data_IF_438871829291
#
_entry.id   IF_438871829291
#
_cell.length_a   1.000
_cell.length_b   1.000
_cell.length_c   1.000
_cell.angle_alpha   90.00
_cell.angle_beta   90.00
_cell.angle_gamma   90.00
#
_symmetry.space_group_name_H-M   'P 1'
#
loop_
_entity.id
_entity.type
_entity.pdbx_description
1 polymer ?
#
# COMPACT_ATOMS: atom_id res chain seq x y z
N UNK A 1 -14.97 7.75 2.97
CA UNK A 1 -14.24 6.72 4.08
C UNK A 1 -14.64 5.60 4.51
N UNK A 2 -14.40 4.19 4.29
CA UNK A 2 -14.98 3.38 4.91
C UNK A 2 -14.44 3.01 6.47
N UNK A 3 -15.05 2.96 7.55
CA UNK A 3 -14.57 2.64 8.93
C UNK A 3 -14.22 0.95 9.09
N UNK A 4 -13.18 0.41 9.52
CA UNK A 4 -12.73 -0.77 9.36
C UNK A 4 -12.66 -1.48 10.97
N UNK A 5 -12.85 -1.56 11.69
CA UNK A 5 -12.40 -2.42 13.07
C UNK A 5 -10.98 -3.36 12.68
N UNK A 6 -9.77 -2.93 12.88
CA UNK A 6 -8.26 -3.45 12.37
C UNK A 6 -9.03 -5.00 13.23
N UNK A 7 -8.91 -4.77 14.92
CA UNK A 7 -8.88 -6.12 15.71
C UNK A 7 -10.03 -7.46 15.58
N UNK A 8 -10.85 -6.29 15.40
CA UNK A 8 -12.24 -7.44 14.49
C UNK A 8 -11.88 -8.08 13.75
N UNK A 9 -11.86 -7.20 12.48
CA UNK A 9 -11.34 -7.79 11.19
C UNK A 9 -10.20 -9.11 11.32
N UNK A 10 -8.56 -8.53 12.19
CA UNK A 10 -8.18 -9.70 12.42
C UNK A 10 -8.08 -11.15 12.90
N UNK A 11 -9.45 -10.69 13.90
CA UNK A 11 -9.93 -11.51 14.62
C UNK A 11 -10.95 -12.32 13.76
N UNK A 12 -11.49 -11.98 12.55
CA UNK A 12 -12.46 -12.52 11.22
C UNK A 12 -11.42 -13.40 10.83
N UNK A 13 -10.27 -13.02 10.12
CA UNK A 13 -9.13 -13.44 9.77
C UNK A 13 -8.60 -14.70 10.09
N UNK A 14 -8.25 -14.58 11.52
CA UNK A 14 -7.83 -16.06 11.77
C UNK A 14 -8.34 -16.84 11.97
N UNK A 15 -9.91 -16.62 12.08
CA UNK A 15 -11.01 -18.21 11.54
C UNK A 15 -10.25 -19.22 10.46
N UNK A 16 -9.95 -18.18 9.21
CA UNK A 16 -9.19 -19.41 8.51
C UNK A 16 -8.62 -20.24 8.17
N UNK A 17 -8.20 -21.43 7.69
CA UNK A 17 -7.81 -22.72 7.90
C UNK A 17 -6.40 -22.86 7.56
N UNK A 18 -6.06 -21.25 7.00
CA UNK A 18 -4.39 -20.96 6.17
C UNK A 18 -3.67 -20.99 7.79
N UNK A 19 -2.20 -21.00 7.00
CA UNK A 19 -0.82 -20.75 8.27
C UNK A 19 -0.83 -19.09 8.37
N UNK A 20 -1.50 -18.53 7.38
CA UNK A 20 -0.79 -16.88 7.04
C UNK A 20 -2.33 -16.16 6.96
N UNK A 21 -2.19 -15.36 6.21
CA UNK A 21 -3.37 -14.36 6.08
C UNK A 21 -2.65 -13.27 5.19
N UNK A 22 -3.80 -12.80 3.91
CA UNK A 22 -3.33 -12.26 2.77
C UNK A 22 -3.95 -10.46 3.08
N UNK A 23 -4.14 -10.10 3.91
CA UNK A 23 -5.28 -9.17 4.01
C UNK A 23 -4.82 -8.21 3.13
N UNK A 24 -3.97 -7.88 2.38
CA UNK A 24 -3.89 -6.28 1.36
C UNK A 24 -4.39 -7.09 0.00
N UNK A 25 -5.31 -8.22 -0.15
CA UNK A 25 -5.96 -8.95 -1.75
C UNK A 25 -7.51 -8.60 -0.50
N UNK A 26 -7.76 -8.81 0.65
CA UNK A 26 -9.15 -8.47 0.74
C UNK A 26 -9.58 -6.73 1.41
N UNK A 27 -8.64 -5.95 1.42
CA UNK A 27 -9.07 -4.49 1.57
C UNK A 27 -9.03 -3.95 -0.08
N UNK A 28 -8.15 -4.66 -1.58
CA UNK A 28 -8.06 -4.01 -2.43
C UNK A 28 -9.70 -4.87 -2.98
N UNK A 29 -9.94 -5.97 -2.83
CA UNK A 29 -11.35 -6.03 -2.91
C UNK A 29 -12.40 -5.57 -1.94
N UNK A 30 -12.52 -5.18 -1.26
CA UNK A 30 -13.06 -3.71 0.02
C UNK A 30 -13.65 -3.20 -0.97
N UNK A 31 -12.32 -2.10 -1.19
CA UNK A 31 -12.24 -1.30 -2.19
C UNK A 31 -13.00 -1.46 -3.44
N UNK A 32 -12.72 -1.87 -4.20
CA UNK A 32 -13.51 -2.42 -5.54
C UNK A 32 -14.84 -2.75 -5.55
N UNK A 33 -15.25 -3.23 -4.42
CA UNK A 33 -17.07 -3.68 -3.76
C UNK A 33 -17.60 -2.06 -3.80
N UNK A 34 -17.18 -1.46 -2.79
CA UNK A 34 -17.23 -0.20 -2.19
C UNK A 34 -17.39 0.97 -3.24
N UNK A 35 -16.38 0.71 -4.35
CA UNK A 35 -16.08 1.64 -5.28
C UNK A 35 -17.40 1.69 -6.79
N UNK A 36 -17.44 0.23 -6.56
CA UNK A 36 -18.68 -0.11 -7.40
C UNK A 36 -20.10 -0.01 -7.06
N UNK A 37 -20.40 -0.06 -5.79
CA UNK A 37 -21.52 0.03 -5.19
C UNK A 37 -21.99 1.91 -4.58
N UNK A 38 -20.95 2.49 -5.09
CA UNK A 38 -20.85 3.71 -5.16
C UNK A 38 -20.39 4.87 -6.19
N UNK A 39 -21.18 3.49 -7.63
CA UNK A 39 -20.96 3.89 -8.43
C UNK A 39 -19.60 4.95 -9.01
N UNK A 40 -18.54 4.62 -8.63
CA UNK A 40 -17.05 5.41 -8.94
C UNK A 40 -17.22 5.41 -11.12
N UNK A 41 -16.59 6.94 -10.89
CA UNK A 41 -16.83 6.25 -12.76
C UNK A 41 -15.53 5.58 -13.80
N UNK A 42 -14.29 5.21 -12.10
CA UNK A 42 -13.40 4.40 -12.37
C UNK A 42 -12.64 3.98 -11.08
N UNK A 43 -12.33 2.78 -11.53
CA UNK A 43 -11.32 2.91 -10.16
C UNK A 43 -10.39 3.26 -9.80
N UNK A 44 -10.55 4.19 -8.75
CA UNK A 44 -9.13 4.28 -7.66
C UNK A 44 -8.92 3.93 -6.92
N UNK A 45 -7.46 3.57 -7.12
CA UNK A 45 -6.38 3.04 -5.97
C UNK A 45 -6.98 3.59 -4.47
N UNK A 46 -6.91 3.12 -3.69
CA UNK A 46 -7.28 3.61 -2.00
C UNK A 46 -6.00 3.83 -1.27
N UNK A 47 -6.41 5.02 -0.52
CA UNK A 47 -5.23 5.66 0.43
C UNK A 47 -5.61 4.67 1.51
N UNK A 48 -4.72 3.59 2.28
CA UNK A 48 -5.13 3.26 3.69
C UNK A 48 -4.75 4.40 4.76
N UNK A 49 -5.55 4.18 5.66
CA UNK A 49 -5.28 5.20 6.72
C UNK A 49 -5.48 4.36 8.21
N UNK A 50 -4.51 4.26 8.98
CA UNK A 50 -4.28 3.25 10.14
C UNK A 50 -4.31 4.15 11.32
N UNK A 51 -5.00 3.92 12.87
CA UNK A 51 -4.48 4.51 14.18
C UNK A 51 -3.65 3.49 14.50
N UNK A 52 -2.81 3.64 15.48
CA UNK A 52 -2.62 2.63 16.73
C UNK A 52 -2.06 0.96 16.10
N UNK A 53 -3.01 0.07 16.61
CA UNK A 53 -2.66 -1.34 15.82
C UNK A 53 -3.45 -1.44 14.38
N UNK A 54 -3.85 -0.34 14.21
CA UNK A 54 -4.48 0.18 12.41
C UNK A 54 -2.94 0.40 11.82
N UNK A 55 -2.36 1.17 12.50
CA UNK A 55 -1.49 2.10 11.94
C UNK A 55 0.03 0.66 11.64
N UNK A 56 -0.22 -0.08 12.26
CA UNK A 56 0.98 -1.26 12.02
C UNK A 56 0.48 -1.67 11.02
N UNK A 57 -1.16 -2.76 10.70
CA UNK A 57 -1.75 -3.19 10.19
C UNK A 57 -1.79 -2.83 8.92
N UNK A 58 -1.94 -1.22 8.45
CA UNK A 58 -1.50 -1.06 7.11
C UNK A 58 -0.35 -0.92 6.72
N UNK A 59 0.75 -0.82 7.66
CA UNK A 59 2.02 -0.76 6.87
C UNK A 59 2.54 -2.55 6.63
N UNK A 60 1.67 -3.64 7.42
CA UNK A 60 1.74 -4.86 6.53
C UNK A 60 0.89 -4.84 5.88
N UNK A 61 -0.01 -4.40 5.43
CA UNK A 61 -0.48 -4.14 3.80
C UNK A 61 0.16 -3.91 2.69
N UNK A 62 0.70 -2.73 3.02
CA UNK A 62 1.47 -2.19 2.03
C UNK A 62 2.99 -2.84 2.25
N UNK A 63 3.46 -3.83 2.87
CA UNK A 63 4.19 -4.20 2.73
C UNK A 63 4.41 -5.48 2.06
N UNK A 64 2.71 -5.58 2.42
CA UNK A 64 2.29 -7.33 1.66
C UNK A 64 1.94 -7.56 0.04
N UNK A 65 1.29 -5.92 -0.22
CA UNK A 65 0.92 -5.75 -1.63
C UNK A 65 1.93 -5.68 -2.63
N UNK A 66 1.53 -6.10 -3.57
CA UNK A 66 2.57 -5.81 -5.15
C UNK A 66 2.47 -4.39 -5.55
N UNK A 67 3.21 -4.05 -6.05
CA UNK A 67 3.10 -2.31 -6.31
C UNK A 67 2.09 -1.93 -7.39
N UNK A 68 1.43 -0.66 -7.05
CA UNK A 68 0.19 -0.51 -7.89
C UNK A 68 -0.95 -0.96 -6.96
N UNK A 69 -1.45 -1.63 -6.12
CA UNK A 69 -2.29 -2.38 -5.38
C UNK A 69 -3.05 -0.95 -4.45
N UNK A 70 -2.13 -0.29 -3.60
CA UNK A 70 -2.64 0.64 -3.23
C UNK A 70 -1.91 2.40 -3.51
N UNK A 71 -2.82 3.29 -3.56
CA UNK A 71 -1.95 4.50 -3.80
C UNK A 71 -1.37 5.02 -2.44
N UNK A 72 -1.16 4.96 -1.64
CA UNK A 72 -0.06 5.06 -0.17
C UNK A 72 -0.73 4.41 0.75
N UNK A 73 -0.11 4.98 1.95
CA UNK A 73 -0.52 4.57 3.96
C UNK A 73 -0.62 6.02 4.46
N UNK A 74 -1.59 6.41 5.66
CA UNK A 74 -0.86 7.18 6.53
C UNK A 74 -0.73 6.56 7.89
N UNK A 75 -0.27 6.61 8.53
CA UNK A 75 -0.42 5.93 9.81
C UNK A 75 0.11 6.85 11.15
N UNK A 76 -1.32 6.96 11.96
CA UNK A 76 -1.53 7.29 13.15
C UNK A 76 -0.62 7.06 14.69
N UNK A 77 0.64 7.16 15.16
CA UNK A 77 1.38 6.52 16.38
C UNK A 77 1.66 5.23 15.74
N UNK A 78 2.42 4.73 15.28
CA UNK A 78 3.10 3.43 14.57
C UNK A 78 3.76 3.29 15.31
N UNK A 79 4.07 1.51 15.73
CA UNK A 79 4.98 1.04 16.09
C UNK A 79 5.29 -0.79 15.49
N UNK A 80 6.10 -0.81 15.07
CA UNK A 80 6.43 -1.97 13.80
C UNK A 80 5.39 -3.66 14.40
N UNK A 81 5.34 -3.85 16.12
CA UNK A 81 5.03 -4.87 16.73
C UNK A 81 3.47 -5.12 16.53
N UNK A 82 2.60 -6.26 16.80
CA UNK A 82 1.59 -6.35 16.64
C UNK A 82 1.10 -7.66 16.67
N UNK A 83 -0.56 -7.78 17.34
CA UNK A 83 -0.84 -8.75 18.56
C UNK A 83 -1.75 -9.21 16.96
N UNK A 84 -1.35 -10.16 16.47
CA UNK A 84 -2.42 -11.33 15.86
C UNK A 84 -2.33 -12.87 16.05
N UNK A 85 -3.22 -13.12 16.07
CA UNK A 85 -2.97 -14.78 16.00
C UNK A 85 -2.85 -15.57 15.04
N UNK A 86 -2.57 -15.16 13.76
CA UNK A 86 -1.53 -15.60 12.95
C UNK A 86 -1.51 -14.55 11.81
N UNK A 87 -0.06 -15.22 11.44
CA UNK A 87 1.30 -14.09 10.86
C UNK A 87 0.47 -13.49 9.52
N UNK A 88 0.81 -12.28 8.83
CA UNK A 88 0.64 -12.31 7.45
C UNK A 88 1.56 -13.04 6.45
N UNK A 89 1.04 -13.25 5.40
CA UNK A 89 1.47 -14.12 4.79
C UNK A 89 3.19 -13.08 3.70
N UNK A 90 3.97 -14.20 4.27
CA UNK A 90 5.11 -13.54 3.94
C UNK A 90 5.69 -13.17 2.29
N UNK A 91 5.59 -12.32 1.19
CA UNK A 91 5.52 -11.72 0.06
C UNK A 91 5.98 -10.23 -0.17
N UNK A 92 6.32 -10.13 -1.22
CA UNK A 92 6.57 -8.58 -1.80
C UNK A 92 7.84 -7.54 -0.51
N UNK A 93 8.39 -8.51 -0.16
CA UNK A 93 9.25 -7.57 0.74
C UNK A 93 8.60 -7.40 2.82
N UNK A 94 7.24 -8.02 2.48
CA UNK A 94 7.01 -8.33 3.98
C UNK A 94 7.51 -9.62 4.94
N UNK A 95 8.44 -9.17 5.86
CA UNK A 95 8.83 -10.11 6.55
C UNK A 95 8.64 -9.83 8.21
N UNK A 96 8.84 -10.98 9.31
CA UNK A 96 8.61 -10.55 10.30
C UNK A 96 9.22 -11.90 10.68
N UNK A 97 9.83 -11.44 12.53
CA UNK A 97 9.84 -12.34 13.45
C UNK A 97 8.67 -12.42 14.67
N UNK A 98 8.57 -13.53 15.39
CA UNK A 98 7.87 -13.72 15.98
C UNK A 98 8.29 -13.52 17.78
N UNK A 99 7.44 -12.61 18.39
CA UNK A 99 7.14 -12.42 19.79
C UNK A 99 7.16 -12.73 20.87
N UNK A 100 5.45 -13.49 20.29
CA UNK A 100 5.27 -14.36 20.60
C UNK A 100 4.37 -15.18 19.88
N UNK A 101 4.66 -16.58 20.38
CA UNK A 101 4.07 -17.81 19.16
C UNK A 101 1.91 -17.67 19.32
N UNK A 102 1.45 -17.47 18.23
CA UNK A 102 0.17 -17.73 17.90
C UNK A 102 -0.38 -16.11 18.86
N UNK A 103 0.53 -15.46 18.78
CA UNK A 103 -0.25 -14.05 19.55
C UNK A 103 0.56 -12.52 19.03
N UNK A 104 1.79 -12.75 19.08
CA UNK A 104 2.43 -11.48 18.55
C UNK A 104 3.43 -11.81 17.59
N UNK A 105 3.63 -10.64 17.04
CA UNK A 105 4.71 -10.43 15.48
C UNK A 105 5.29 -9.20 15.74
N UNK A 106 6.56 -8.84 15.00
CA UNK A 106 7.17 -7.85 14.80
C UNK A 106 7.43 -7.60 13.28
N UNK A 107 6.69 -7.01 12.33
CA UNK A 107 6.90 -6.74 11.12
C UNK A 107 8.49 -6.18 10.62
N UNK A 108 9.18 -6.82 10.30
CA UNK A 108 10.71 -6.69 9.82
C UNK A 108 10.76 -5.49 9.28
N UNK A 109 12.03 -4.72 9.01
CA UNK A 109 12.12 -3.28 7.86
C UNK A 109 12.24 -3.90 6.68
N UNK A 110 11.62 -3.07 5.63
CA UNK A 110 12.24 -3.40 4.60
C UNK A 110 13.04 -2.01 3.90
N UNK A 111 13.36 -2.54 2.79
CA UNK A 111 13.95 -1.43 2.44
C UNK A 111 13.22 -0.72 1.61
N UNK A 112 12.38 -0.79 0.67
CA UNK A 112 11.47 0.05 0.00
C UNK A 112 9.95 -0.36 -0.07
N UNK A 113 8.93 0.64 0.06
CA UNK A 113 7.76 0.11 0.69
C UNK A 113 7.05 0.31 -0.85
N UNK A 114 6.39 -0.59 -1.47
CA UNK A 114 5.53 -0.34 -2.75
C UNK A 114 4.76 0.64 -3.11
N UNK A 115 4.15 1.42 -2.08
CA UNK A 115 3.66 2.62 -1.71
C UNK A 115 4.03 3.62 -0.66
N UNK A 116 3.66 5.03 -1.13
CA UNK A 116 4.02 5.73 -0.09
C UNK A 116 3.55 5.57 1.15
N UNK A 117 4.00 6.18 2.16
CA UNK A 117 3.77 5.42 3.40
C UNK A 117 4.11 6.97 4.42
N UNK A 118 3.29 7.65 4.88
CA UNK A 118 3.45 8.74 5.62
C UNK A 118 3.07 8.70 6.92
N UNK A 119 4.48 8.59 7.83
CA UNK A 119 3.57 8.50 9.62
C UNK A 119 3.97 9.75 10.18
N UNK A 120 2.66 10.27 10.82
CA UNK A 120 2.72 10.68 11.70
C UNK A 120 2.92 10.71 12.96
N UNK A 121 4.11 10.84 13.50
CA UNK A 121 4.15 10.33 14.88
C UNK A 121 4.09 11.20 16.71
N UNK A 122 3.82 11.10 17.32
CA UNK A 122 3.68 12.16 18.46
C UNK A 122 4.91 12.07 19.55
N UNK A 123 6.01 13.26 19.59
CA UNK A 123 7.03 13.05 20.28
C UNK A 123 6.98 12.87 22.29
N UNK A 124 5.48 12.97 22.50
CA UNK A 124 4.70 12.62 23.59
C UNK A 124 4.21 11.16 23.64
N UNK A 125 4.44 10.77 22.62
CA UNK A 125 3.63 8.79 21.95
C UNK A 125 4.46 7.79 23.34
N UNK A 126 3.75 7.36 24.57
CA UNK A 126 4.53 6.68 25.37
C UNK A 126 4.18 5.38 25.01
N UNK A 127 3.49 5.05 24.22
CA UNK A 127 2.85 3.83 23.56
C UNK A 127 3.65 3.15 22.31
N UNK A 128 3.95 4.04 20.96
CA UNK A 128 4.61 4.01 20.14
C UNK A 128 5.82 4.81 20.29
N UNK A 129 6.96 4.58 20.72
CA UNK A 129 8.25 5.96 21.67
C UNK A 129 8.64 6.26 19.95
N UNK A 130 8.57 7.89 19.61
CA UNK A 130 8.91 8.84 18.48
C UNK A 130 10.39 7.91 18.01
N UNK A 131 11.77 8.55 19.18
CA UNK A 131 12.80 7.87 18.60
C UNK A 131 12.78 6.27 18.04
N UNK A 132 12.06 5.38 18.62
CA UNK A 132 12.05 4.25 18.00
C UNK A 132 11.46 3.80 16.56
N UNK A 133 10.33 4.64 16.92
CA UNK A 133 9.42 4.85 15.18
C UNK A 133 10.65 5.27 14.14
N UNK A 134 10.94 6.58 14.97
CA UNK A 134 12.37 6.90 13.85
C UNK A 134 13.12 5.99 12.96
N UNK A 135 13.98 5.26 13.96
CA UNK A 135 14.67 4.49 14.44
C UNK A 135 14.73 3.37 13.01
N UNK A 136 13.35 2.86 13.87
CA UNK A 136 12.65 1.73 12.37
C UNK A 136 12.85 2.36 10.99
N UNK A 137 11.91 3.57 10.47
CA UNK A 137 11.94 4.10 9.71
C UNK A 137 13.05 4.67 8.89
N UNK A 138 13.88 4.79 8.90
CA UNK A 138 15.11 5.81 8.71
C UNK A 138 15.86 4.50 7.74
N UNK A 139 15.80 5.27 6.41
CA UNK A 139 16.31 4.78 5.08
C UNK A 139 15.47 3.97 4.55
N UNK A 140 14.22 3.64 5.17
CA UNK A 140 13.02 3.03 3.94
C UNK A 140 12.71 4.12 2.73
N UNK A 141 12.79 2.91 1.57
CA UNK A 141 12.11 4.03 0.35
C UNK A 141 10.96 4.36 0.40
N UNK A 142 10.36 5.30 -0.21
CA UNK A 142 8.94 5.85 -0.15
C UNK A 142 8.27 5.90 1.11
N UNK A 143 9.14 6.01 2.12
CA UNK A 143 8.21 6.67 3.75
C UNK A 143 8.77 8.24 4.02
N UNK A 144 7.71 8.65 4.63
CA UNK A 144 8.49 9.98 5.37
C UNK A 144 7.53 9.89 6.99
N UNK A 145 8.58 10.29 7.55
CA UNK A 145 7.78 10.68 9.20
C UNK A 145 7.35 12.09 9.62
N UNK A 146 6.45 12.24 9.56
CA UNK A 146 5.67 13.71 10.38
C UNK A 146 6.14 13.76 11.53
N UNK A 147 6.71 14.36 12.17
CA UNK A 147 6.67 14.80 13.44
C UNK A 147 5.74 15.66 14.48
N UNK A 148 5.39 15.22 14.98
CA UNK A 148 4.04 15.96 16.23
C UNK A 148 4.60 16.14 17.49
N UNK A 149 5.42 17.66 17.63
CA UNK A 149 5.97 17.76 19.50
C UNK A 149 5.00 17.85 20.12
N UNK A 150 3.78 18.20 19.65
CA UNK A 150 2.59 18.14 21.01
C UNK A 150 1.73 17.07 21.38
N UNK A 151 1.60 15.93 20.60
CA UNK A 151 1.17 14.61 20.65
C UNK A 151 1.37 13.63 20.87
N UNK A 152 0.58 12.80 21.94
CA UNK A 152 0.29 11.41 22.62
C UNK A 152 -0.27 10.63 22.33
N UNK A 153 -0.13 9.57 22.58
CA UNK A 153 -0.70 8.31 21.70
C UNK A 153 -2.18 8.26 21.58
N UNK A 154 -2.97 8.93 22.19
CA UNK A 154 -4.45 9.52 22.18
C UNK A 154 -4.70 9.96 20.78
N UNK A 155 -3.64 10.80 20.21
CA UNK A 155 -4.16 12.17 19.19
C UNK A 155 -5.33 12.97 19.62
N UNK A 156 -5.74 13.15 20.95
CA UNK A 156 -7.08 14.24 21.43
C UNK A 156 -6.65 15.60 20.97
N UNK A 157 -6.17 15.99 20.75
CA UNK A 157 -6.38 17.56 20.31
C UNK A 157 -5.87 17.58 18.90
N UNK A 158 -6.79 17.65 18.19
CA UNK A 158 -6.71 18.21 16.72
C UNK A 158 -6.14 18.98 16.13
N UNK A 159 -5.88 20.08 16.54
CA UNK A 159 -5.46 21.39 16.09
C UNK A 159 -3.72 20.85 16.15
N UNK A 160 -3.54 19.85 16.93
CA UNK A 160 -1.83 19.76 16.92
C UNK A 160 -1.82 18.51 15.81
N UNK A 161 -1.89 17.98 15.03
CA UNK A 161 -2.28 16.94 14.17
C UNK A 161 -2.72 16.98 12.87
N UNK A 162 -4.02 17.44 12.98
CA UNK A 162 -5.24 17.85 11.61
C UNK A 162 -4.27 18.35 10.36
N UNK A 163 -3.77 19.27 10.52
CA UNK A 163 -3.10 20.01 9.29
C UNK A 163 -2.00 19.27 8.77
N UNK A 164 -1.12 18.40 9.57
CA UNK A 164 -0.49 17.85 8.87
C UNK A 164 -1.02 16.33 8.38
N UNK A 165 -2.00 15.96 8.95
CA UNK A 165 -3.01 14.75 8.41
C UNK A 165 -3.40 15.11 6.64
N UNK A 166 -4.27 16.74 7.09
CA UNK A 166 -4.67 17.31 5.56
C UNK A 166 -3.44 16.97 4.59
N UNK A 167 -2.53 17.67 4.95
CA UNK A 167 -1.38 17.92 4.21
C UNK A 167 -0.37 16.33 3.63
N UNK A 168 -0.80 15.62 4.14
CA UNK A 168 -0.15 13.88 3.93
C UNK A 168 -1.11 13.32 2.92
N UNK A 169 -2.55 13.72 3.46
CA UNK A 169 -3.71 13.20 2.32
C UNK A 169 -3.50 13.59 1.11
N UNK A 170 -3.32 15.39 0.98
CA UNK A 170 -3.40 15.57 -0.33
C UNK A 170 -2.39 15.20 -0.89
N UNK A 171 -1.17 15.13 -0.64
CA UNK A 171 0.03 15.14 -1.27
C UNK A 171 -0.04 13.42 -2.03
N UNK A 172 -0.92 12.31 -1.12
CA UNK A 172 -1.07 11.44 -1.47
C UNK A 172 -1.99 11.06 -3.01
N UNK A 173 -2.69 11.80 -2.13
CA UNK A 173 -4.47 12.20 -3.55
C UNK A 173 -4.03 12.56 -4.72
N UNK A 174 -2.41 13.81 -4.56
CA UNK A 174 -2.60 14.07 -5.48
C UNK A 174 -1.10 13.29 -6.37
N UNK A 175 -0.75 12.43 -5.87
CA UNK A 175 -0.06 11.72 -7.11
C UNK A 175 -0.85 10.72 -7.93
N UNK A 176 -0.85 11.39 -9.37
CA UNK A 176 -1.06 10.72 -10.53
C UNK A 176 -0.20 9.52 -10.78
N UNK A 177 -1.00 8.49 -11.12
CA UNK A 177 0.20 7.63 -11.39
C UNK A 177 1.05 8.05 -12.62
N UNK A 178 2.37 8.02 -12.68
CA UNK A 178 2.89 8.81 -14.11
C UNK A 178 2.97 8.10 -15.30
N UNK A 179 1.78 8.15 -16.11
CA UNK A 179 2.05 7.49 -17.31
C UNK A 179 2.73 7.65 -18.04
N UNK A 180 3.72 6.49 -18.12
CA UNK A 180 4.91 6.85 -19.68
C UNK A 180 4.26 7.54 -20.79
N UNK A 181 4.97 8.19 -21.28
CA UNK A 181 4.74 9.73 -22.03
C UNK A 181 4.97 9.15 -23.60
N UNK A 182 3.76 8.21 -23.90
CA UNK A 182 3.06 7.80 -25.10
C UNK A 182 1.35 8.51 -25.10
N UNK A 183 0.67 9.54 -25.44
CA UNK A 183 -0.68 9.47 -25.18
C UNK A 183 -1.03 9.19 -26.47
N UNK A 184 -1.36 7.67 -26.58
CA UNK A 184 -2.50 7.41 -27.34
C UNK A 184 -3.82 8.12 -26.59
N UNK A 185 -4.43 8.83 -27.48
CA UNK A 185 -6.31 9.73 -26.66
C UNK A 185 -6.80 8.33 -26.86
N UNK A 186 -7.11 7.85 -25.77
CA UNK A 186 -8.11 6.80 -25.72
C UNK A 186 -8.94 6.81 -24.49
N UNK A 187 -9.89 6.23 -24.17
CA UNK A 187 -10.43 6.31 -22.29
C UNK A 187 -9.95 5.10 -22.15
N UNK A 188 -9.34 4.17 -22.58
CA UNK A 188 -9.42 2.90 -21.99
C UNK A 188 -7.69 3.22 -21.04
N UNK A 189 -8.09 1.94 -19.97
CA UNK A 189 -6.67 2.16 -19.22
C UNK A 189 -5.84 1.59 -19.55
N UNK A 190 -4.92 1.94 -20.49
CA UNK A 190 -3.55 1.36 -21.07
C UNK A 190 -2.57 2.32 -20.67
N UNK A 191 -1.53 1.30 -20.54
CA UNK A 191 0.01 1.40 -20.47
C UNK A 191 0.94 1.33 -21.29
N UNK A 192 1.59 1.91 -22.04
CA UNK A 192 2.46 1.44 -23.42
C UNK A 192 3.77 1.76 -22.50
N UNK A 193 4.77 0.39 -22.84
CA UNK A 193 5.93 0.31 -22.44
C UNK A 193 6.75 -0.32 -23.92
N UNK A 194 7.56 1.16 -23.95
CA UNK A 194 8.58 1.27 -25.09
C UNK A 194 9.60 0.49 -25.30
N UNK A 195 9.77 -0.09 -26.46
CA UNK A 195 11.18 -0.84 -26.53
C UNK A 195 12.82 -0.11 -25.59
N UNK A 196 13.21 -0.94 -24.58
CA UNK A 196 14.09 -0.48 -24.20
C UNK A 196 15.43 -0.20 -25.36
N UNK A 197 15.56 -1.41 -26.40
CA UNK A 197 16.65 -0.98 -27.08
C UNK A 197 16.18 -2.09 -28.38
N UNK A 198 16.82 -1.97 -29.78
CA UNK A 198 16.57 -2.55 -30.58
C UNK A 198 14.94 -2.88 -31.24
N UNK A 199 14.29 -1.70 -30.76
CA UNK A 199 12.68 -1.53 -31.53
C UNK A 199 12.82 -3.03 -32.91
N UNK A 200 12.35 -3.76 -32.88
CA UNK A 200 11.86 -4.84 -33.90
C UNK A 200 10.30 -4.21 -34.33
N UNK A 201 9.76 -4.59 -35.27
CA UNK A 201 8.08 -4.44 -35.55
C UNK A 201 7.33 -5.09 -35.17
N UNK A 202 7.46 -5.97 -33.66
CA UNK A 202 6.45 -6.70 -33.15
C UNK A 202 5.87 -5.45 -31.96
N UNK A 203 4.31 -6.02 -31.77
CA UNK A 203 3.63 -5.56 -30.67
C UNK A 203 3.17 -6.56 -29.69
N UNK A 204 2.80 -6.64 -28.52
CA UNK A 204 2.50 -7.36 -27.52
C UNK A 204 1.49 -6.51 -26.80
N UNK A 205 -0.23 -6.89 -26.91
CA UNK A 205 -1.18 -6.58 -26.32
C UNK A 205 -0.89 -7.61 -24.52
N UNK A 206 -0.78 -7.12 -23.85
CA UNK A 206 -1.15 -7.63 -22.30
C UNK A 206 -2.32 -7.16 -21.83
N UNK A 207 -3.12 -8.12 -21.21
CA UNK A 207 -4.38 -8.21 -20.43
C UNK A 207 -3.77 -8.19 -19.17
N UNK A 208 -3.92 -7.35 -18.14
CA UNK A 208 -3.91 -7.69 -16.77
C UNK A 208 -4.40 -8.70 -15.86
N UNK A 209 -4.44 -9.27 -14.91
CA UNK A 209 -5.25 -10.10 -13.82
C UNK A 209 -6.37 -9.26 -13.19
N UNK A 210 -6.95 -9.69 -12.38
CA UNK A 210 -7.83 -8.78 -11.37
C UNK A 210 -7.20 -7.60 -10.45
N UNK A 211 -5.94 -7.89 -10.33
CA UNK A 211 -5.13 -7.11 -9.63
C UNK A 211 -4.75 -6.04 -9.98
N UNK A 212 -5.29 -5.98 -11.32
CA UNK A 212 -4.82 -4.67 -12.50
C UNK A 212 -3.05 -4.63 -12.62
N UNK A 213 -3.15 -3.10 -13.24
CA UNK A 213 -1.72 -3.06 -14.00
C UNK A 213 -0.62 -3.18 -12.25
N UNK A 214 -0.21 -3.88 -12.07
CA UNK A 214 0.96 -3.94 -10.85
C UNK A 214 2.21 -4.02 -11.35
N UNK A 215 3.32 -4.28 -10.28
CA UNK A 215 4.68 -4.71 -10.93
C UNK A 215 4.81 -6.03 -11.25
N UNK A 216 4.00 -6.75 -10.91
CA UNK A 216 4.14 -8.29 -11.89
C UNK A 216 3.69 -8.04 -12.64
N UNK A 217 3.05 -7.39 -13.57
CA UNK A 217 2.59 -7.05 -14.92
C UNK A 217 3.44 -6.65 -15.56
N UNK A 218 4.05 -5.15 -15.03
CA UNK A 218 5.09 -4.24 -15.23
C UNK A 218 6.41 -5.27 -15.58
N UNK A 219 6.22 -6.13 -14.81
CA UNK A 219 7.56 -7.15 -14.74
C UNK A 219 7.94 -7.96 -16.22
N UNK A 220 6.38 -8.71 -16.32
CA UNK A 220 6.65 -9.04 -17.84
C UNK A 220 6.78 -7.99 -19.08
N UNK A 221 5.71 -7.09 -18.64
CA UNK A 221 5.88 -5.67 -19.77
C UNK A 221 7.34 -5.52 -20.28
N UNK A 222 8.28 -5.44 -19.02
CA UNK A 222 9.80 -4.54 -19.48
C UNK A 222 10.56 -6.48 -19.67
N UNK A 223 10.42 -7.45 -19.70
CA UNK A 223 11.45 -8.34 -20.20
C UNK A 223 10.84 -8.61 -21.77
N UNK A 224 9.72 -8.11 -22.37
CA UNK A 224 9.24 -8.36 -23.84
C UNK A 224 10.31 -6.56 -24.18
N UNK A 225 10.25 -5.35 -23.43
CA UNK A 225 10.74 -4.38 -23.88
C UNK A 225 12.46 -4.49 -24.40
N UNK A 226 12.86 -5.24 -23.01
CA UNK A 226 14.19 -5.59 -23.40
C UNK A 226 14.45 -6.35 -24.38
N UNK A 227 13.74 -7.08 -24.97
CA UNK A 227 13.85 -7.68 -26.59
C UNK A 227 13.69 -7.41 -27.73
N UNK A 228 13.21 -5.72 -27.27
CA UNK A 228 12.98 -4.82 -28.60
C UNK A 228 10.96 -4.76 -28.76
N UNK A 229 10.38 -5.44 -28.08
CA UNK A 229 9.19 -5.77 -28.19
C UNK A 229 8.29 -4.47 -27.51
N UNK A 230 7.67 -3.72 -28.37
CA UNK A 230 6.88 -3.24 -28.05
C UNK A 230 5.86 -3.34 -26.82
N UNK A 231 4.99 -3.17 -25.46
CA UNK A 231 4.09 -3.65 -25.51
C UNK A 231 2.94 -2.68 -24.59
N UNK A 232 1.64 -3.16 -25.18
CA UNK A 232 0.39 -2.54 -24.82
C UNK A 232 -0.39 -3.15 -23.61
N UNK A 233 0.03 -2.69 -22.29
CA UNK A 233 -0.83 -3.10 -21.38
C UNK A 233 -2.51 -2.79 -21.00
N UNK A 234 -3.01 -3.66 -20.92
CA UNK A 234 -4.37 -2.86 -20.45
C UNK A 234 -4.62 -3.49 -18.92
N UNK A 235 -5.00 -2.32 -17.93
CA UNK A 235 -5.98 -2.65 -16.66
C UNK A 235 -6.68 -3.22 -16.40
N UNK A 236 -7.10 -4.57 -16.62
CA UNK A 236 -7.96 -4.82 -16.28
C UNK A 236 -9.18 -4.28 -15.12
N UNK A 237 -8.40 -4.35 -14.02
CA UNK A 237 -8.74 -3.95 -12.47
C UNK A 237 -9.95 -2.39 -12.87
N UNK A 238 -9.14 -1.43 -13.51
CA UNK A 238 -10.19 -0.39 -14.31
C UNK A 238 -11.23 -0.60 -15.46
N UNK A 239 -10.68 -1.20 -15.87
CA UNK A 239 -11.64 -1.16 -16.96
C UNK A 239 -13.09 -2.01 -16.88
N UNK A 240 -13.16 -3.46 -15.89
CA UNK A 240 -14.03 -4.09 -15.80
C UNK A 240 -14.57 -3.40 -13.81
#
# INVERSE_FOLDING_TARGET
MAGIDAKYFAASMAKDKGACSYPAADFEQLSMMLQRKYHFASYQKPILVGYSYGAVFIYGLIAQAPAGTFKGGISLGFCPDIDLKKPFCKGNGLLYHVLKEGKSYYFDRVEKLPAPFIVLNGVKDQTCPYDATASFLKGIKNVELITLPKVGHGFSYTGNWLPQFKQAYNSLAATTSKALPVSLKTDLPIDIIEPKSNANNELVFFLSGDGGWTSFDQGIANAFAEKGIAVIGLDSQKYF
#
